data_IF_063143454045
#
_entry.id   IF_063143454045
#
_cell.length_a   1.000
_cell.length_b   1.000
_cell.length_c   1.000
_cell.angle_alpha   90.00
_cell.angle_beta   90.00
_cell.angle_gamma   90.00
#
_symmetry.space_group_name_H-M   'P 1'
#
loop_
_entity.id
_entity.type
_entity.pdbx_description
1 polymer ?
#
# COMPACT_ATOMS: atom_id res chain seq x y z
N UNK A 1 -4.17 -21.19 -12.36
CA UNK A 1 -4.85 -21.81 -11.61
C UNK A 1 -5.03 -21.25 -10.12
N UNK A 2 -4.10 -20.35 -9.92
CA UNK A 2 -3.85 -19.46 -8.69
C UNK A 2 -5.02 -18.50 -8.38
N UNK A 3 -5.63 -17.62 -9.99
CA UNK A 3 -6.17 -16.78 -10.08
C UNK A 3 -7.78 -17.59 -9.54
N UNK A 4 -8.10 -18.86 -9.59
CA UNK A 4 -9.30 -19.24 -9.78
C UNK A 4 -9.40 -19.76 -8.24
N UNK A 5 -8.50 -19.89 -7.56
CA UNK A 5 -8.63 -20.11 -5.47
C UNK A 5 -8.51 -18.37 -5.19
N UNK A 6 -7.73 -17.52 -5.77
CA UNK A 6 -8.43 -16.45 -5.46
C UNK A 6 -9.47 -16.03 -5.39
N UNK A 7 -9.70 -16.35 -6.89
CA UNK A 7 -11.45 -15.67 -6.88
C UNK A 7 -12.70 -16.37 -6.52
N UNK A 8 -12.29 -17.74 -5.95
CA UNK A 8 -13.26 -18.59 -5.76
C UNK A 8 -13.50 -18.31 -3.83
N UNK A 9 -13.05 -16.99 -2.98
CA UNK A 9 -12.52 -16.86 -1.93
C UNK A 9 -13.12 -15.36 -2.08
N UNK A 10 -14.35 -14.62 -2.66
CA UNK A 10 -14.49 -13.58 -2.58
C UNK A 10 -14.58 -12.75 -0.96
N UNK A 11 -15.25 -13.34 -0.25
CA UNK A 11 -15.48 -12.96 0.92
C UNK A 11 -14.17 -12.57 1.99
N UNK A 12 -12.82 -12.91 1.11
CA UNK A 12 -11.18 -12.83 2.02
C UNK A 12 -10.93 -11.49 1.20
N UNK A 13 -11.44 -10.75 0.20
CA UNK A 13 -10.87 -9.94 -0.58
C UNK A 13 -12.10 -8.93 -1.57
N UNK A 14 -13.03 -8.97 -1.36
CA UNK A 14 -13.93 -8.61 -2.18
C UNK A 14 -14.92 -7.11 -0.91
N UNK A 15 -13.79 -6.18 -1.00
CA UNK A 15 -14.41 -5.27 0.35
C UNK A 15 -14.25 -4.09 -0.20
N UNK A 16 -15.62 -3.55 0.94
CA UNK A 16 -16.17 -2.18 0.47
C UNK A 16 -15.13 -1.15 0.75
N UNK A 17 -15.41 0.31 1.02
CA UNK A 17 -14.55 1.08 1.80
C UNK A 17 -14.45 1.15 3.05
N UNK A 18 -15.21 0.51 3.53
CA UNK A 18 -15.24 0.58 5.31
C UNK A 18 -14.33 -0.52 5.80
N UNK A 19 -14.34 -1.44 4.95
CA UNK A 19 -13.58 -2.77 5.28
C UNK A 19 -12.25 -2.64 4.84
N UNK A 20 -12.30 -2.04 3.71
CA UNK A 20 -10.47 -1.52 3.31
C UNK A 20 -9.86 -0.68 4.29
N UNK A 21 -10.47 0.36 4.95
CA UNK A 21 -10.20 1.17 5.54
C UNK A 21 -9.95 0.32 7.27
N UNK A 22 -10.83 -0.62 7.16
CA UNK A 22 -10.40 -1.20 8.99
C UNK A 22 -9.27 -2.25 8.79
N UNK A 23 -9.41 -2.68 7.70
CA UNK A 23 -8.52 -3.58 7.63
C UNK A 23 -6.91 -3.29 7.20
N UNK A 24 -6.64 -1.98 6.69
CA UNK A 24 -5.39 -0.90 6.83
C UNK A 24 -5.17 -1.63 5.44
N UNK A 25 -6.28 -1.89 4.76
CA UNK A 25 -5.94 -1.79 2.83
C UNK A 25 -5.82 -0.84 2.36
N UNK A 26 -6.48 0.00 2.91
CA UNK A 26 -6.39 1.60 2.28
C UNK A 26 -6.27 2.04 3.11
N UNK A 27 -5.40 3.77 3.18
CA UNK A 27 -5.18 4.20 3.81
C UNK A 27 -6.11 5.62 3.67
N UNK A 28 -6.56 6.25 4.86
CA UNK A 28 -7.49 7.61 4.65
C UNK A 28 -7.36 8.18 3.48
N UNK A 29 -6.38 8.86 3.17
CA UNK A 29 -5.80 9.66 2.22
C UNK A 29 -5.79 8.79 0.86
N UNK A 30 -5.59 7.96 0.02
CA UNK A 30 -6.24 7.15 -0.28
C UNK A 30 -7.61 7.33 -1.19
N UNK A 31 -8.58 7.52 -0.16
CA UNK A 31 -9.84 8.04 -0.37
C UNK A 31 -10.53 9.10 -0.26
N UNK A 32 -8.92 9.93 -0.46
CA UNK A 32 -9.35 11.70 -0.28
C UNK A 32 -10.32 12.29 -1.54
N UNK A 33 -10.13 12.03 -2.37
CA UNK A 33 -10.98 12.26 -3.73
C UNK A 33 -12.72 11.96 -3.39
N UNK A 34 -12.74 10.89 -2.79
CA UNK A 34 -14.54 10.47 -2.47
C UNK A 34 -14.85 10.63 -1.06
N UNK A 35 -15.90 11.54 -0.80
CA UNK A 35 -16.18 11.99 0.13
C UNK A 35 -17.08 10.97 1.07
N UNK A 36 -16.74 10.92 2.60
CA UNK A 36 -17.22 10.00 3.28
C UNK A 36 -18.70 9.53 3.45
N UNK A 37 -18.96 8.22 2.63
CA UNK A 37 -20.39 8.34 3.11
C UNK A 37 -21.10 8.05 4.62
N UNK A 38 -20.48 7.82 4.93
CA UNK A 38 -21.36 7.84 6.74
C UNK A 38 -21.48 9.56 7.02
N UNK A 39 -20.95 10.30 6.64
CA UNK A 39 -21.44 12.33 6.52
C UNK A 39 -22.61 11.83 5.94
N UNK A 40 -22.72 11.41 4.56
CA UNK A 40 -24.15 11.84 4.17
C UNK A 40 -25.29 11.37 4.75
N UNK A 41 -26.71 12.24 5.17
CA UNK A 41 -27.24 12.09 6.00
C UNK A 41 -28.28 11.32 5.28
N UNK A 42 -28.30 11.44 4.11
CA UNK A 42 -29.46 10.40 3.13
C UNK A 42 -29.28 9.24 3.09
N UNK A 43 -27.59 8.55 3.73
CA UNK A 43 -27.22 7.46 3.42
C UNK A 43 -27.92 6.27 4.34
N UNK A 44 -28.31 4.80 4.02
CA UNK A 44 -29.20 4.18 5.09
C UNK A 44 -28.05 3.81 6.57
N UNK A 45 -27.13 3.78 6.37
CA UNK A 45 -25.55 3.36 6.84
C UNK A 45 -24.75 5.16 7.55
N UNK A 46 -25.98 5.85 7.54
CA UNK A 46 -25.09 7.14 8.14
C UNK A 46 -24.90 7.43 9.41
N UNK A 47 -23.66 7.65 9.67
CA UNK A 47 -22.57 7.70 11.13
C UNK A 47 -23.72 8.55 12.04
N UNK A 48 -23.05 8.42 13.07
CA UNK A 48 -23.48 9.77 14.38
C UNK A 48 -23.29 11.09 14.34
N UNK A 49 -22.48 11.43 13.16
CA UNK A 49 -22.32 13.08 12.35
C UNK A 49 -22.48 13.47 11.37
N UNK A 50 -23.22 12.63 10.61
CA UNK A 50 -24.08 13.30 9.29
C UNK A 50 -25.11 14.03 9.26
N UNK A 51 -24.89 14.54 8.90
CA UNK A 51 -25.71 16.13 8.31
C UNK A 51 -25.14 16.75 7.07
N UNK A 52 -26.58 17.42 6.43
CA UNK A 52 -26.33 17.86 5.36
C UNK A 52 -24.91 19.18 5.31
N UNK A 53 -24.65 19.59 6.21
CA UNK A 53 -23.41 20.68 6.72
C UNK A 53 -22.36 19.31 6.30
N UNK A 54 -22.20 18.79 7.27
CA UNK A 54 -20.91 17.96 7.22
C UNK A 54 -20.76 17.07 5.78
N UNK A 55 -21.39 16.52 4.97
CA UNK A 55 -21.74 15.95 3.92
C UNK A 55 -21.42 16.91 2.50
N UNK A 56 -22.14 18.69 3.10
CA UNK A 56 -21.17 19.66 2.16
C UNK A 56 -19.99 19.51 1.77
N UNK A 57 -19.14 19.90 3.45
CA UNK A 57 -17.75 20.19 4.09
C UNK A 57 -17.02 18.47 2.95
N UNK A 58 -17.66 17.68 3.29
CA UNK A 58 -16.47 15.88 2.48
C UNK A 58 -17.12 16.52 1.33
N UNK A 59 -17.93 16.84 0.69
CA UNK A 59 -18.00 16.84 -0.99
C UNK A 59 -16.88 17.78 -1.33
N UNK A 60 -16.80 19.05 -0.57
CA UNK A 60 -15.61 20.31 -0.88
C UNK A 60 -14.25 19.65 -0.79
N UNK A 61 -14.17 18.98 0.17
CA UNK A 61 -13.16 18.57 0.66
C UNK A 61 -12.22 17.64 -0.41
N UNK A 62 -13.05 16.63 -1.05
CA UNK A 62 -13.03 15.88 -1.72
C UNK A 62 -12.38 16.21 -3.19
N UNK A 63 -13.63 17.40 -3.53
CA UNK A 63 -13.52 17.61 -4.89
C UNK A 63 -11.94 18.73 -4.62
N UNK A 64 -11.66 19.16 -3.79
CA UNK A 64 -10.39 20.28 -3.59
C UNK A 64 -9.22 19.23 -3.84
N UNK A 65 -9.24 17.86 -3.42
CA UNK A 65 -7.97 17.24 -3.61
C UNK A 65 -8.05 16.82 -5.05
N UNK A 66 -9.73 16.02 -5.45
CA UNK A 66 -9.52 16.18 -6.82
C UNK A 66 -8.53 17.14 -7.75
N UNK A 67 -8.78 18.89 -7.69
CA UNK A 67 -8.40 19.59 -8.01
C UNK A 67 -6.83 19.23 -7.69
N UNK A 68 -6.20 19.36 -6.80
CA UNK A 68 -5.17 19.30 -6.21
C UNK A 68 -4.11 18.31 -7.07
N UNK A 69 -4.69 16.94 -7.25
CA UNK A 69 -4.41 15.97 -8.20
C UNK A 69 -4.16 16.38 -9.72
N UNK A 70 -5.54 17.28 -10.21
CA UNK A 70 -4.83 17.63 -11.61
C UNK A 70 -4.44 18.45 -11.49
N UNK A 71 -3.81 19.47 -10.99
CA UNK A 71 -2.72 20.16 -11.11
C UNK A 71 -1.25 19.98 -10.73
N UNK A 72 -0.84 18.51 -10.44
CA UNK A 72 0.55 17.90 -10.21
C UNK A 72 0.27 17.18 -11.24
N UNK A 73 -1.03 16.48 -12.62
CA UNK A 73 -0.79 15.85 -13.13
C UNK A 73 -0.36 16.81 -14.71
N UNK A 74 -1.05 18.05 -14.76
CA UNK A 74 -0.57 19.16 -15.70
C UNK A 74 1.01 19.37 -15.54
N UNK A 75 1.34 19.54 -14.63
CA UNK A 75 2.95 19.78 -13.77
C UNK A 75 3.81 18.91 -14.70
N UNK A 76 3.84 17.16 -14.54
CA UNK A 76 4.14 16.05 -14.91
C UNK A 76 3.74 15.69 -16.10
N UNK A 77 2.28 16.54 -16.84
CA UNK A 77 2.24 16.39 -18.67
C UNK A 77 3.30 17.53 -19.06
N UNK A 78 3.80 18.32 -18.40
CA UNK A 78 4.47 19.78 -18.89
C UNK A 78 5.94 19.43 -18.96
N UNK A 79 6.45 18.85 -18.08
CA UNK A 79 7.94 18.63 -17.41
C UNK A 79 8.22 17.62 -17.62
N UNK A 80 7.90 16.44 -17.33
CA UNK A 80 7.76 14.89 -17.51
C UNK A 80 7.42 14.26 -18.73
N UNK A 81 6.48 14.27 -19.17
CA UNK A 81 5.32 13.50 -20.28
C UNK A 81 6.76 12.77 -21.62
N UNK A 82 7.42 14.26 -22.03
CA UNK A 82 7.93 13.81 -22.98
C UNK A 82 9.12 13.00 -22.36
N UNK A 83 9.88 13.66 -21.61
CA UNK A 83 11.28 12.63 -21.13
C UNK A 83 10.93 11.58 -20.99
N UNK A 84 9.66 10.88 -20.60
CA UNK A 84 9.63 9.71 -20.39
C UNK A 84 8.71 8.94 -20.72
N UNK A 85 7.71 9.47 -22.29
CA UNK A 85 7.33 8.52 -23.44
C UNK A 85 7.47 7.44 -23.90
N UNK A 86 8.81 7.30 -24.01
CA UNK A 86 9.54 6.15 -24.30
C UNK A 86 9.25 4.73 -23.43
N UNK A 87 9.58 5.43 -22.40
CA UNK A 87 9.44 4.30 -20.86
C UNK A 87 8.21 4.06 -20.95
N UNK A 88 7.61 5.20 -21.13
CA UNK A 88 5.49 4.74 -21.14
C UNK A 88 5.63 3.88 -21.98
N UNK A 89 5.59 3.81 -22.83
CA UNK A 89 5.04 3.29 -23.93
C UNK A 89 5.40 1.76 -23.88
N UNK A 90 6.79 1.38 -23.60
CA UNK A 90 7.21 0.11 -23.35
C UNK A 90 6.57 -0.76 -22.08
N UNK A 91 6.89 0.02 -21.13
CA UNK A 91 5.54 -0.58 -19.47
C UNK A 91 4.44 -0.64 -19.99
N UNK A 92 3.47 0.02 -21.25
CA UNK A 92 2.14 0.09 -21.31
C UNK A 92 1.75 -1.44 -21.26
N UNK A 93 2.12 -2.05 -22.53
CA UNK A 93 1.95 -4.15 -22.86
C UNK A 93 2.99 -4.39 -22.45
N UNK A 94 4.71 -4.23 -21.81
CA UNK A 94 5.55 -5.12 -21.91
C UNK A 94 6.20 -4.59 -20.32
N UNK A 95 5.13 -4.73 -19.41
CA UNK A 95 5.42 -4.46 -17.80
C UNK A 95 6.21 -5.94 -17.68
N UNK A 96 5.98 -7.04 -17.87
CA UNK A 96 6.32 -8.13 -17.33
C UNK A 96 7.92 -8.12 -18.05
N UNK A 97 8.58 -8.06 -19.37
CA UNK A 97 9.57 -7.85 -19.74
C UNK A 97 10.25 -6.77 -18.73
N UNK A 98 9.69 -5.52 -18.68
CA UNK A 98 10.32 -4.71 -18.29
C UNK A 98 10.68 -5.46 -16.43
N UNK A 99 9.91 -5.93 -15.71
CA UNK A 99 10.49 -7.16 -14.31
C UNK A 99 11.32 -7.42 -14.31
N UNK A 100 11.21 -8.60 -15.65
CA UNK A 100 12.51 -9.83 -16.14
C UNK A 100 13.16 -9.11 -16.19
N UNK A 101 13.95 -8.32 -17.35
CA UNK A 101 15.19 -7.69 -17.68
C UNK A 101 15.50 -7.04 -16.10
N UNK A 102 14.62 -6.66 -15.13
CA UNK A 102 15.22 -5.59 -14.24
C UNK A 102 15.77 -6.85 -13.39
N UNK A 103 15.35 -7.67 -12.90
CA UNK A 103 15.72 -8.94 -12.33
C UNK A 103 16.51 -10.00 -12.63
N UNK A 104 17.48 -9.76 -14.44
CA UNK A 104 18.24 -10.61 -15.09
C UNK A 104 17.80 -12.24 -15.08
N UNK A 105 16.46 -12.21 -15.99
CA UNK A 105 15.75 -13.63 -16.05
C UNK A 105 15.33 -13.50 -17.52
N UNK A 106 15.37 -14.70 -17.19
CA UNK A 106 14.49 -15.40 -18.58
C UNK A 106 13.50 -16.29 -18.72
N UNK A 107 12.76 -16.37 -19.03
CA UNK A 107 11.58 -17.67 -19.15
C UNK A 107 12.85 -19.49 -19.40
N UNK A 108 13.47 -19.13 -20.38
CA UNK A 108 14.14 -20.44 -20.23
C UNK A 108 15.32 -20.97 -19.56
N UNK A 109 15.36 -19.34 -18.21
CA UNK A 109 16.53 -19.66 -17.57
C UNK A 109 15.73 -20.15 -15.85
N UNK A 110 14.40 -19.43 -16.14
CA UNK A 110 13.55 -19.40 -14.74
C UNK A 110 12.27 -19.58 -14.24
N UNK A 111 11.75 -20.63 -15.82
CA UNK A 111 10.66 -21.14 -15.78
C UNK A 111 9.28 -20.49 -14.62
N UNK A 112 9.73 -20.44 -13.25
CA UNK A 112 8.82 -20.72 -12.14
C UNK A 112 8.92 -19.23 -11.90
N UNK A 113 10.02 -18.65 -11.78
CA UNK A 113 10.03 -17.40 -11.62
C UNK A 113 9.08 -16.66 -12.80
N UNK A 114 8.97 -17.23 -13.77
CA UNK A 114 7.67 -16.48 -15.06
C UNK A 114 6.64 -16.78 -14.72
N UNK A 115 6.21 -18.36 -13.92
CA UNK A 115 4.97 -18.85 -14.02
C UNK A 115 4.52 -17.76 -12.10
N UNK A 116 5.46 -17.45 -11.73
CA UNK A 116 4.81 -16.63 -10.23
C UNK A 116 4.60 -15.33 -10.48
N UNK A 117 5.38 -14.46 -11.72
CA UNK A 117 5.05 -13.40 -12.21
C UNK A 117 3.58 -13.07 -13.18
N UNK A 118 3.10 -14.79 -13.78
CA UNK A 118 1.69 -14.92 -14.09
C UNK A 118 1.24 -14.96 -13.12
N UNK A 119 1.04 -15.99 -12.26
CA UNK A 119 0.23 -16.12 -10.76
C UNK A 119 -0.41 -14.42 -10.42
N UNK A 120 1.19 -13.13 -10.24
CA UNK A 120 0.54 -12.07 -10.12
C UNK A 120 -0.68 -11.30 -11.01
N UNK A 121 0.03 -11.18 -12.46
CA UNK A 121 -1.09 -10.92 -13.67
C UNK A 121 -2.47 -11.64 -13.42
N UNK A 122 -2.69 -13.10 -13.13
CA UNK A 122 -3.59 -13.87 -13.10
C UNK A 122 -4.67 -13.54 -12.05
N UNK A 123 -4.03 -12.76 -10.66
CA UNK A 123 -4.64 -12.91 -9.40
C UNK A 123 -4.89 -11.18 -9.86
N UNK A 124 -4.04 -10.27 -10.04
CA UNK A 124 -4.47 -9.12 -10.09
C UNK A 124 -4.65 -8.54 -11.10
N UNK A 125 -5.66 -8.87 -12.18
CA UNK A 125 -6.88 -8.75 -13.14
C UNK A 125 -7.86 -8.94 -12.42
N UNK A 126 -8.22 -10.20 -11.90
CA UNK A 126 -9.27 -10.36 -10.97
C UNK A 126 -9.31 -9.33 -10.07
N UNK A 127 -8.65 -9.43 -8.92
CA UNK A 127 -8.71 -8.26 -8.23
C UNK A 127 -9.14 -6.65 -8.59
N UNK A 128 -8.21 -6.22 -9.26
CA UNK A 128 -8.22 -4.53 -9.99
C UNK A 128 -9.44 -4.11 -10.57
N UNK A 129 -9.93 -5.21 -11.65
CA UNK A 129 -11.53 -4.87 -11.76
C UNK A 129 -12.56 -4.72 -11.19
N UNK A 130 -12.59 -6.08 -9.97
CA UNK A 130 -13.45 -5.76 -8.95
C UNK A 130 -13.68 -4.40 -8.67
N UNK A 131 -12.41 -3.93 -8.13
CA UNK A 131 -12.32 -2.40 -7.18
C UNK A 131 -12.81 -1.20 -8.67
N UNK A 132 -11.79 -1.36 -9.55
CA UNK A 132 -12.74 -0.47 -10.49
C UNK A 132 -14.27 -0.51 -10.76
N UNK A 133 -15.02 -1.76 -10.75
CA UNK A 133 -16.66 -1.50 -10.61
C UNK A 133 -16.64 -0.86 -9.04
N UNK A 134 -16.50 -1.05 -8.07
CA UNK A 134 -16.72 -0.89 -7.08
C UNK A 134 -16.71 0.38 -6.54
N UNK A 135 -15.56 1.66 -6.63
CA UNK A 135 -15.64 2.78 -6.73
C UNK A 135 -16.01 3.45 -7.91
N UNK A 136 -15.54 3.56 -9.25
CA UNK A 136 -16.07 3.90 -10.54
C UNK A 136 -15.75 4.86 -10.68
N UNK A 137 -14.68 5.59 -10.17
CA UNK A 137 -13.87 6.99 -10.16
C UNK A 137 -13.86 7.37 -11.66
N UNK A 138 -14.05 8.35 -11.45
CA UNK A 138 -14.02 9.10 -13.36
C UNK A 138 -12.22 9.65 -12.93
N UNK A 139 -12.01 9.25 -14.59
CA UNK A 139 -10.47 9.63 -15.35
C UNK A 139 -9.96 11.22 -15.29
N UNK A 140 -8.78 11.45 -14.95
CA UNK A 140 -8.17 12.58 -15.17
C UNK A 140 -8.88 13.19 -16.38
N UNK A 141 -8.42 12.84 -17.31
CA UNK A 141 -8.42 13.85 -18.92
C UNK A 141 -10.55 13.64 -19.46
N UNK A 142 -11.43 13.13 -18.41
CA UNK A 142 -12.74 13.57 -18.28
C UNK A 142 -12.94 14.71 -17.49
N UNK A 143 -12.30 14.99 -16.34
CA UNK A 143 -12.54 16.56 -15.84
C UNK A 143 -11.60 17.36 -16.19
N UNK A 144 -10.40 17.24 -16.85
CA UNK A 144 -9.78 18.14 -17.18
C UNK A 144 -9.44 17.79 -19.09
N UNK A 145 -9.65 17.62 -19.42
CA UNK A 145 -9.67 17.51 -20.99
C UNK A 145 -7.92 18.12 -21.56
N UNK A 146 -7.95 18.91 -21.30
CA UNK A 146 -6.28 19.62 -21.51
C UNK A 146 -5.45 18.87 -21.22
N UNK A 147 -5.38 17.98 -20.01
CA UNK A 147 -4.48 16.69 -20.17
C UNK A 147 -3.99 15.84 -21.46
N UNK A 148 -4.78 16.00 -21.98
CA UNK A 148 -4.64 15.46 -23.62
C UNK A 148 -3.44 14.12 -23.93
N UNK A 149 -3.96 13.04 -22.76
CA UNK A 149 -2.73 11.82 -22.61
C UNK A 149 -2.95 11.01 -24.28
N UNK A 150 -1.56 10.90 -24.50
CA UNK A 150 -1.06 10.56 -25.96
C UNK A 150 -2.01 9.65 -26.46
N UNK A 151 -2.16 8.09 -25.75
CA UNK A 151 -2.54 7.01 -26.15
C UNK A 151 -3.63 6.74 -24.63
N UNK A 152 -4.60 6.24 -24.99
CA UNK A 152 -5.66 5.58 -23.62
C UNK A 152 -6.73 6.85 -23.98
N UNK A 153 -7.27 7.03 -22.92
CA UNK A 153 -7.36 6.33 -21.85
C UNK A 153 -8.30 5.46 -21.65
N UNK A 154 -7.83 3.94 -21.04
CA UNK A 154 -8.51 2.88 -20.81
C UNK A 154 -10.14 3.03 -21.00
N UNK A 155 -11.15 2.17 -21.34
CA UNK A 155 -12.51 2.68 -21.47
C UNK A 155 -13.29 1.57 -19.83
N UNK A 156 -12.64 2.17 -18.86
CA UNK A 156 -12.68 1.15 -17.11
C UNK A 156 -12.27 2.63 -16.45
N UNK A 157 -12.94 2.11 -15.33
CA UNK A 157 -12.84 3.49 -14.20
C UNK A 157 -11.25 4.06 -13.67
N UNK A 158 -10.91 4.83 -13.27
CA UNK A 158 -9.38 5.30 -12.82
C UNK A 158 -8.76 4.09 -11.41
N UNK A 159 -9.91 4.78 -10.20
CA UNK A 159 -9.64 3.78 -8.92
C UNK A 159 -9.90 2.43 -9.40
N UNK A 160 -8.64 1.65 -9.39
CA UNK A 160 -7.38 2.18 -8.48
C UNK A 160 -6.29 1.42 -10.14
N UNK A 161 -5.73 2.24 -10.15
CA UNK A 161 -4.26 2.16 -11.07
C UNK A 161 -4.10 0.51 -11.13
N UNK A 162 -4.47 -0.31 -12.44
CA UNK A 162 -4.15 -1.47 -12.68
C UNK A 162 -2.59 -1.73 -12.94
N UNK A 163 -1.83 -0.85 -13.73
CA UNK A 163 -0.24 -1.34 -13.66
C UNK A 163 0.79 -0.64 -12.30
N UNK A 164 -0.34 0.05 -11.84
CA UNK A 164 0.63 0.14 -10.57
C UNK A 164 -0.05 -0.92 -9.56
N UNK A 165 -1.32 -1.23 -9.46
CA UNK A 165 -1.60 -2.82 -8.11
C UNK A 165 -0.52 -4.04 -8.83
N UNK A 166 -0.77 -4.34 -10.02
CA UNK A 166 0.18 -5.55 -10.65
C UNK A 166 1.42 -5.41 -10.54
N UNK A 167 2.06 -3.99 -10.92
CA UNK A 167 3.57 -3.92 -10.45
C UNK A 167 3.86 -3.98 -9.30
N UNK A 168 3.22 -3.59 -8.21
CA UNK A 168 3.50 -3.91 -5.97
C UNK A 168 3.34 -5.25 -6.25
N UNK A 169 2.06 -5.90 -6.61
CA UNK A 169 1.95 -7.06 -6.46
C UNK A 169 2.75 -7.98 -6.86
N UNK A 170 3.46 -8.72 -8.03
CA UNK A 170 4.39 -8.62 -8.68
C UNK A 170 5.66 -8.73 -7.94
N UNK A 171 6.37 -7.25 -7.59
CA UNK A 171 7.27 -6.82 -6.66
C UNK A 171 7.57 -7.76 -5.51
N UNK A 172 6.35 -7.61 -4.76
CA UNK A 172 6.00 -8.11 -3.38
C UNK A 172 6.52 -9.77 -3.33
N UNK A 173 5.38 -10.08 -4.57
CA UNK A 173 5.28 -11.77 -5.07
C UNK A 173 7.08 -12.36 -4.90
N UNK A 174 7.83 -11.68 -5.55
CA UNK A 174 9.29 -11.89 -6.48
C UNK A 174 10.41 -11.74 -5.12
N UNK A 175 9.67 -10.45 -3.98
CA UNK A 175 10.31 -10.63 -2.67
C UNK A 175 10.13 -11.33 -1.59
N UNK A 176 9.72 -12.40 -1.36
CA UNK A 176 9.52 -13.50 -1.20
C UNK A 176 10.65 -14.63 -1.31
N UNK A 177 10.99 -14.74 -2.86
CA UNK A 177 12.07 -15.70 -2.74
C UNK A 177 13.46 -15.05 -1.94
N UNK A 178 14.54 -15.79 -1.56
CA UNK A 178 15.53 -14.93 -0.27
C UNK A 178 16.49 -14.44 -0.82
N UNK A 179 17.15 -15.05 -2.70
CA UNK A 179 17.70 -14.48 -3.38
C UNK A 179 17.97 -13.00 -4.10
N UNK A 180 16.22 -13.13 -3.92
CA UNK A 180 15.83 -11.49 -5.13
C UNK A 180 15.61 -10.79 -3.62
N UNK A 181 15.32 -10.98 -2.60
CA UNK A 181 15.38 -10.25 -1.60
C UNK A 181 16.61 -9.47 -1.37
N UNK A 182 17.72 -10.35 -1.24
CA UNK A 182 19.13 -10.22 -0.50
C UNK A 182 19.28 -8.85 -1.86
N UNK A 183 18.89 -8.77 -2.96
CA UNK A 183 19.41 -7.93 -3.54
C UNK A 183 18.56 -6.67 -3.91
N UNK A 184 17.31 -6.32 -3.98
CA UNK A 184 16.26 -6.19 -4.32
C UNK A 184 15.22 -5.59 -3.43
N UNK A 185 15.40 -6.23 -1.92
CA UNK A 185 14.79 -5.93 -0.55
C UNK A 185 14.37 -4.65 -0.32
N UNK A 186 14.44 -4.49 0.82
CA UNK A 186 14.07 -3.37 1.95
C UNK A 186 15.70 -3.13 2.58
N UNK A 187 16.27 -1.70 2.15
CA UNK A 187 17.41 -1.29 2.21
C UNK A 187 17.24 0.11 3.09
N UNK A 188 17.90 0.70 4.40
CA UNK A 188 18.05 1.33 5.44
C UNK A 188 19.12 2.79 4.21
N UNK A 189 18.65 3.89 4.45
CA UNK A 189 19.13 5.04 4.52
C UNK A 189 19.88 5.40 5.62
N UNK A 190 21.43 5.90 5.25
CA UNK A 190 22.06 5.80 3.78
C UNK A 190 22.26 4.60 3.69
N UNK A 191 22.39 3.20 2.04
CA UNK A 191 23.10 2.89 1.91
C UNK A 191 24.10 2.12 2.49
N UNK A 192 24.43 0.89 3.65
CA UNK A 192 25.40 0.88 4.25
C UNK A 192 26.16 -0.73 3.61
N UNK A 193 25.66 -0.86 2.14
CA UNK A 193 25.82 -2.20 1.65
C UNK A 193 25.43 -3.58 2.24
N UNK A 194 24.93 -4.14 3.06
CA UNK A 194 23.90 -4.61 3.58
C UNK A 194 22.66 -5.36 2.71
N UNK A 195 22.79 -6.43 2.84
CA UNK A 195 21.50 -7.69 2.06
C UNK A 195 20.16 -6.66 2.52
N UNK A 196 19.43 -6.27 1.26
CA UNK A 196 17.86 -5.72 1.39
C UNK A 196 16.91 -6.94 2.53
N UNK A 197 16.06 -6.20 3.52
CA UNK A 197 15.92 -6.50 4.16
C UNK A 197 14.02 -7.58 3.70
N UNK A 198 13.11 -7.81 4.36
CA UNK A 198 11.71 -8.02 3.95
C UNK A 198 11.19 -7.37 4.17
N UNK A 199 10.14 -7.28 3.11
CA UNK A 199 8.90 -6.26 3.66
C UNK A 199 8.52 -6.76 4.64
N UNK A 200 7.76 -6.30 5.78
CA UNK A 200 7.26 -6.33 6.81
C UNK A 200 5.92 -6.63 6.82
N UNK A 201 5.02 -7.55 6.27
CA UNK A 201 3.98 -7.81 6.69
C UNK A 201 2.65 -6.77 7.43
N UNK A 202 3.51 -6.41 8.48
CA UNK A 202 3.21 -5.27 9.68
C UNK A 202 4.17 -4.41 10.19
N UNK A 203 4.55 -3.03 9.44
CA UNK A 203 5.39 -2.26 9.73
C UNK A 203 5.65 -2.62 11.26
N UNK A 204 7.48 -2.43 12.19
CA UNK A 204 7.71 -2.18 12.87
C UNK A 204 7.36 -1.24 13.24
N UNK A 205 7.68 -0.51 14.49
CA UNK A 205 7.43 0.47 15.52
C UNK A 205 8.47 0.21 16.63
N UNK A 206 9.48 1.31 17.06
CA UNK A 206 9.71 1.48 18.46
C UNK A 206 8.54 2.18 19.55
N UNK A 207 8.03 1.89 20.56
CA UNK A 207 7.27 2.42 21.77
C UNK A 207 8.39 3.08 22.60
N UNK A 208 8.14 4.50 22.94
CA UNK A 208 9.04 5.12 23.81
C UNK A 208 8.21 4.34 25.70
N UNK A 209 9.59 4.29 26.55
CA UNK A 209 8.35 3.91 27.67
C UNK A 209 8.49 5.52 28.53
N UNK A 210 8.10 6.66 28.20
CA UNK A 210 7.91 7.62 28.24
C UNK A 210 6.60 8.35 28.48
N UNK A 211 6.37 9.70 29.02
CA UNK A 211 4.84 10.22 29.39
C UNK A 211 5.40 11.94 28.58
N UNK A 212 4.48 12.11 27.30
CA UNK A 212 3.92 11.37 26.61
C UNK A 212 4.81 10.57 26.08
N UNK A 213 3.93 9.00 25.61
CA UNK A 213 4.37 7.92 24.63
C UNK A 213 4.81 8.29 23.09
N UNK A 214 5.53 7.85 23.03
CA UNK A 214 6.24 8.14 21.57
C UNK A 214 6.35 6.84 20.76
N UNK A 215 5.44 6.78 19.30
CA UNK A 215 5.74 5.76 18.80
C UNK A 215 6.74 6.26 17.33
N UNK A 216 7.78 5.43 17.22
CA UNK A 216 8.69 5.70 15.83
C UNK A 216 8.70 4.48 15.14
N UNK A 217 8.64 4.80 13.82
CA UNK A 217 8.96 4.01 12.30
C UNK A 217 10.00 4.88 11.79
N UNK A 218 11.61 3.79 12.41
CA UNK A 218 12.77 4.43 12.15
C UNK A 218 12.74 3.21 10.20
N UNK A 219 12.00 2.22 10.42
CA UNK A 219 12.03 2.35 8.39
C UNK A 219 11.24 2.61 7.21
N UNK A 220 10.92 3.22 7.25
CA UNK A 220 9.57 4.66 6.70
C UNK A 220 10.47 6.19 6.54
N UNK A 221 10.79 6.15 5.36
CA UNK A 221 11.04 7.78 4.90
C UNK A 221 9.64 8.89 5.81
N UNK A 222 8.72 7.94 5.33
CA UNK A 222 7.37 8.74 6.35
C UNK A 222 5.90 7.90 6.44
N UNK A 223 5.31 7.93 7.70
CA UNK A 223 4.30 6.94 8.05
C UNK A 223 3.36 7.07 7.43
N UNK A 224 3.09 8.59 6.69
CA UNK A 224 1.62 8.75 6.00
C UNK A 224 0.54 9.13 6.54
N UNK A 225 0.15 8.74 8.33
CA UNK A 225 -0.78 8.92 9.00
C UNK A 225 -0.89 10.74 9.40
N UNK A 226 -2.02 10.78 9.84
CA UNK A 226 -3.00 12.12 9.71
C UNK A 226 -3.16 12.04 11.40
N UNK A 227 -3.36 13.13 11.95
CA UNK A 227 -4.17 13.31 13.54
C UNK A 227 -5.74 12.65 13.16
N UNK A 228 -5.89 12.21 14.26
CA UNK A 228 -6.62 11.03 14.53
C UNK A 228 -7.14 10.07 13.84
N UNK A 229 -6.04 9.67 12.66
CA UNK A 229 -6.12 8.01 11.99
C UNK A 229 -5.92 7.38 13.46
N UNK A 230 -6.83 6.09 13.15
CA UNK A 230 -6.87 5.14 14.05
C UNK A 230 -5.82 3.93 13.84
N UNK A 231 -5.37 3.29 14.65
CA UNK A 231 -4.31 2.39 14.53
C UNK A 231 -4.23 1.38 15.62
N UNK A 232 -3.41 0.45 15.64
CA UNK A 232 -3.98 -0.75 16.30
C UNK A 232 -2.04 -1.43 16.84
N UNK A 233 -1.72 -2.19 17.46
CA UNK A 233 -0.38 -2.13 18.00
C UNK A 233 -0.77 -4.18 18.33
N UNK A 234 0.58 -5.13 18.08
CA UNK A 234 0.76 -6.23 18.80
C UNK A 234 2.25 -6.53 19.12
N UNK A 235 2.27 -7.38 19.96
CA UNK A 235 4.30 -7.57 19.89
C UNK A 235 4.57 -8.00 18.92
N UNK A 236 5.74 -8.06 19.04
CA UNK A 236 6.86 -8.45 18.10
C UNK A 236 6.53 -10.56 18.36
N UNK A 237 6.56 -11.30 17.35
CA UNK A 237 6.53 -13.07 18.00
C UNK A 237 7.51 -13.46 18.57
N UNK A 238 7.25 -13.89 20.07
CA UNK A 238 7.93 -14.14 20.98
C UNK A 238 8.86 -13.12 21.27
N UNK A 239 8.38 -11.64 21.40
CA UNK A 239 8.82 -10.57 21.75
C UNK A 239 8.10 -10.24 23.58
N UNK A 240 8.87 -9.18 23.66
CA UNK A 240 8.24 -8.44 25.20
C UNK A 240 6.97 -8.04 24.61
N UNK A 241 6.07 -8.30 26.08
CA UNK A 241 4.75 -7.80 25.74
C UNK A 241 4.78 -6.04 25.61
N UNK A 242 3.21 -5.32 24.79
CA UNK A 242 3.12 -4.43 24.60
C UNK A 242 3.20 -3.25 26.08
N UNK A 243 4.05 -2.05 26.26
CA UNK A 243 4.26 -1.54 27.58
C UNK A 243 2.51 -0.97 27.91
N UNK A 244 2.49 -1.30 29.23
CA UNK A 244 1.27 -0.75 29.96
C UNK A 244 1.25 1.04 29.67
N UNK A 245 0.04 1.05 29.16
CA UNK A 245 -1.29 0.89 29.33
C UNK A 245 -1.91 0.28 28.00
N UNK A 246 -0.90 -0.37 26.99
CA UNK A 246 -1.16 -0.71 25.68
C UNK A 246 -1.75 -1.99 25.79
N UNK A 247 -2.70 -2.29 24.69
CA UNK A 247 -3.39 -3.66 25.28
C UNK A 247 -3.09 -3.67 23.08
N UNK A 248 -2.82 -5.48 23.10
CA UNK A 248 -3.07 -5.80 21.47
C UNK A 248 -4.18 -5.81 21.07
N UNK A 249 -4.00 -5.43 19.88
CA UNK A 249 -5.75 -5.46 19.47
C UNK A 249 -6.51 -4.57 19.30
N UNK A 250 -6.08 -3.11 20.44
CA UNK A 250 -7.06 -2.21 20.91
C UNK A 250 -6.33 -0.97 20.36
N UNK A 251 -7.82 -0.37 19.56
CA UNK A 251 -7.71 1.09 18.62
C UNK A 251 -7.08 2.02 19.49
N UNK A 252 -6.23 2.76 18.83
CA UNK A 252 -5.69 4.33 19.61
C UNK A 252 -5.91 5.38 18.46
N UNK A 253 -6.09 6.04 18.91
CA UNK A 253 -5.53 7.50 17.57
C UNK A 253 -4.38 8.47 17.78
N UNK A 254 -4.36 8.53 16.83
CA UNK A 254 -3.15 9.28 16.45
C UNK A 254 -2.95 10.78 16.60
N UNK A 255 -2.21 11.33 17.68
CA UNK A 255 -2.75 13.10 18.12
C UNK A 255 -1.58 13.87 17.08
N UNK A 256 -2.31 14.76 17.06
CA UNK A 256 -1.68 15.96 16.10
C UNK A 256 -0.13 16.63 16.86
N UNK A 257 -0.27 16.57 18.17
CA UNK A 257 1.07 16.55 19.06
C UNK A 257 2.10 15.55 18.84
N UNK A 258 2.96 15.85 18.76
CA UNK A 258 4.58 15.00 18.31
C UNK A 258 4.47 14.33 16.86
N UNK A 259 3.39 14.28 16.04
CA UNK A 259 2.89 14.02 14.66
C UNK A 259 4.40 15.01 13.97
N UNK A 260 5.48 13.65 13.56
CA UNK A 260 6.21 14.19 13.01
C UNK A 260 6.00 13.25 11.12
N UNK A 261 7.25 13.08 10.22
CA UNK A 261 7.32 12.32 9.19
C UNK A 261 7.46 10.69 9.96
N UNK A 262 7.99 10.42 10.97
CA UNK A 262 8.67 9.41 10.99
C UNK A 262 8.15 8.69 12.71
N UNK A 263 7.35 10.03 13.32
CA UNK A 263 6.71 9.76 14.80
C UNK A 263 5.72 10.61 15.41
N UNK A 264 4.99 9.86 16.01
CA UNK A 264 3.82 10.27 16.38
C UNK A 264 3.72 10.04 18.31
N UNK A 265 2.37 10.68 18.81
CA UNK A 265 1.82 10.40 19.96
C UNK A 265 0.61 9.86 19.75
N UNK A 266 -0.19 9.15 20.78
CA UNK A 266 -1.22 8.44 20.54
C UNK A 266 -2.05 8.94 21.74
N UNK A 267 -3.28 8.54 21.61
CA UNK A 267 -4.71 8.51 22.51
C UNK A 267 -5.25 7.60 22.49
N UNK A 268 -6.69 6.72 23.65
CA UNK A 268 -7.18 6.13 24.09
C UNK A 268 -8.52 6.59 23.23
N UNK A 269 -8.91 7.51 22.85
CA UNK A 269 -10.21 8.20 22.22
C UNK A 269 -10.12 9.28 21.10
N UNK A 270 -10.97 9.52 20.33
CA UNK A 270 -10.22 10.30 19.32
C UNK A 270 -10.10 11.64 20.15
N UNK A 271 -9.11 12.55 19.53
CA UNK A 271 -8.47 13.65 20.07
C UNK A 271 -8.37 13.94 21.80
N UNK A 272 -8.14 12.57 22.14
CA UNK A 272 -8.13 12.36 23.87
C UNK A 272 -6.82 12.95 24.22
N UNK A 273 -6.65 12.78 25.77
CA UNK A 273 -5.45 12.67 26.27
C UNK A 273 -4.11 12.29 25.98
N UNK A 274 -2.52 12.70 25.93
CA UNK A 274 -1.72 11.32 25.20
C UNK A 274 -1.97 10.44 26.26
N UNK A 275 -1.24 9.15 25.68
CA UNK A 275 -0.90 8.05 26.46
C UNK A 275 0.87 8.12 27.12
N UNK A 276 0.39 8.09 28.44
CA UNK A 276 1.95 7.75 28.70
C UNK A 276 1.84 6.09 29.37
N UNK A 277 3.30 5.90 28.97
CA UNK A 277 4.02 4.89 29.31
C UNK A 277 4.07 4.31 30.38
N UNK A 278 4.99 2.99 30.98
CA UNK A 278 5.26 3.30 32.53
C UNK A 278 6.62 2.09 32.00
N UNK A 279 7.74 3.39 32.41
CA UNK A 279 8.98 2.40 32.55
C UNK A 279 8.88 1.13 33.35
N UNK A 280 8.89 -0.17 32.30
CA UNK A 280 9.42 -1.36 33.13
C UNK A 280 11.28 -1.69 34.01
N UNK A 281 11.17 -0.66 34.76
CA UNK A 281 12.25 -0.05 34.99
C UNK A 281 13.13 0.22 34.07
N UNK A 282 13.31 1.58 34.02
CA UNK A 282 14.90 2.74 33.16
C UNK A 282 14.71 2.03 31.68
N UNK A 283 13.64 1.12 30.89
CA UNK A 283 13.63 0.66 29.52
C UNK A 283 14.33 1.19 28.36
N UNK A 284 14.90 0.58 27.53
CA UNK A 284 15.21 0.73 25.92
C UNK A 284 13.63 0.72 25.23
N UNK A 285 13.32 1.38 24.22
CA UNK A 285 11.96 1.82 23.58
C UNK A 285 11.52 -0.25 23.71
N UNK A 286 10.65 -0.11 23.47
CA UNK A 286 10.12 -1.85 23.26
C UNK A 286 9.66 -1.82 21.60
N UNK A 287 10.12 -2.80 21.41
CA UNK A 287 9.48 -2.72 19.78
C UNK A 287 8.11 -3.64 19.69
N UNK A 288 7.51 -3.50 18.35
CA UNK A 288 6.10 -3.70 17.98
C UNK A 288 6.09 -3.59 16.80
N UNK A 289 4.86 -4.36 16.38
CA UNK A 289 3.99 -4.33 15.10
C UNK A 289 2.98 -3.46 14.97
N UNK A 290 2.66 -2.75 14.28
CA UNK A 290 1.86 -1.80 13.86
C UNK A 290 0.70 -2.37 13.07
N UNK A 291 -0.69 -2.67 13.42
CA UNK A 291 -1.08 -3.29 12.01
C UNK A 291 -1.52 -2.15 11.15
N UNK A 292 -1.01 -2.24 10.12
CA UNK A 292 -1.58 -0.91 9.35
C UNK A 292 -0.82 -1.51 8.06
N UNK A 293 -0.79 -0.66 6.92
CA UNK A 293 -0.75 -1.33 5.45
C UNK A 293 1.03 -2.13 5.20
N UNK A 294 1.06 -2.97 4.92
CA UNK A 294 2.68 -3.24 4.63
C UNK A 294 3.48 -2.62 4.15
N UNK A 295 3.05 -1.49 3.14
CA UNK A 295 3.58 -0.62 2.41
C UNK A 295 3.34 1.28 2.70
N UNK A 296 2.82 0.84 3.93
CA UNK A 296 1.94 2.45 4.25
C UNK A 296 3.18 3.53 3.93
N UNK A 297 2.12 4.83 3.78
CA UNK A 297 2.73 6.17 3.20
C UNK A 297 3.10 6.45 1.87
N UNK A 298 3.24 7.37 1.25
CA UNK A 298 3.52 7.91 -0.10
C UNK A 298 4.87 8.29 0.04
N UNK A 299 5.57 8.21 0.65
CA UNK A 299 7.11 8.03 0.65
C UNK A 299 7.62 7.00 -0.13
N UNK A 300 8.93 7.20 -0.63
CA UNK A 300 9.88 6.71 -1.26
C UNK A 300 9.96 5.44 -0.72
N UNK A 301 10.07 3.96 -1.62
CA UNK A 301 10.10 2.50 -0.89
C UNK A 301 12.24 2.23 -1.22
N UNK A 302 12.12 2.22 -0.11
CA UNK A 302 13.51 2.12 -0.06
C UNK A 302 13.80 0.51 -0.68
N UNK A 303 13.03 -0.08 -1.78
CA UNK A 303 13.40 -0.99 -2.40
C UNK A 303 13.56 -0.86 -4.27
N UNK A 304 14.54 -1.55 -4.70
CA UNK A 304 15.20 -1.73 -5.89
C UNK A 304 13.36 -2.00 -6.61
N UNK A 305 13.22 -3.23 -6.22
CA UNK A 305 11.93 -3.67 -7.03
C UNK A 305 10.65 -2.97 -6.76
N UNK A 306 10.42 -2.44 -5.30
CA UNK A 306 9.25 -1.34 -4.89
C UNK A 306 9.23 -0.47 -5.75
N UNK A 307 10.60 0.38 -5.86
CA UNK A 307 10.69 1.38 -7.02
C UNK A 307 10.67 1.42 -8.21
N UNK A 308 10.80 0.47 -8.80
CA UNK A 308 10.19 -0.12 -9.91
C UNK A 308 8.88 -0.27 -10.38
N UNK A 309 7.97 -0.99 -9.21
CA UNK A 309 6.60 -0.80 -9.72
C UNK A 309 6.02 0.51 -9.43
N UNK A 310 6.76 1.49 -8.46
CA UNK A 310 6.54 3.18 -8.00
C UNK A 310 6.79 3.26 -9.53
N UNK A 311 7.63 3.77 -10.01
CA UNK A 311 8.33 3.87 -11.36
C UNK A 311 7.28 3.45 -12.33
N UNK A 312 6.75 2.42 -12.87
CA UNK A 312 5.60 2.29 -13.40
C UNK A 312 4.52 3.09 -13.05
N UNK A 313 4.19 2.70 -11.94
CA UNK A 313 2.60 3.40 -11.20
C UNK A 313 2.88 5.38 -11.65
N UNK A 314 3.73 5.76 -11.20
CA UNK A 314 4.26 7.31 -11.50
C UNK A 314 4.30 7.58 -13.12
N UNK A 315 4.42 6.59 -14.07
CA UNK A 315 4.06 7.00 -15.50
C UNK A 315 2.95 6.87 -16.00
N UNK A 316 2.13 6.02 -15.40
CA UNK A 316 0.80 6.26 -15.86
C UNK A 316 0.61 7.97 -15.26
N UNK A 317 0.37 8.29 -13.94
CA UNK A 317 0.33 10.05 -13.80
C UNK A 317 0.82 11.03 -15.13
N UNK A 318 2.24 10.37 -15.08
CA UNK A 318 2.79 11.80 -16.43
C UNK A 318 2.31 11.13 -17.80
N UNK A 319 1.37 10.24 -17.97
CA UNK A 319 0.61 9.95 -19.27
C UNK A 319 -0.80 10.39 -18.87
N UNK A 320 -1.01 10.90 -17.51
CA UNK A 320 -2.58 11.66 -17.37
C UNK A 320 -3.57 10.93 -17.12
N UNK A 321 -3.34 9.17 -17.11
CA UNK A 321 -4.73 8.65 -17.23
C UNK A 321 -4.83 7.95 -15.79
N UNK A 322 -3.76 8.46 -15.08
CA UNK A 322 -4.40 8.26 -13.22
C UNK A 322 -4.01 9.26 -12.42
N UNK A 323 -4.74 9.33 -11.35
CA UNK A 323 -4.37 10.13 -10.03
C UNK A 323 -3.05 9.73 -8.99
N UNK A 324 -2.39 10.61 -8.42
CA UNK A 324 -1.58 9.54 -7.65
C UNK A 324 -2.15 9.02 -6.45
N UNK A 325 -3.25 9.18 -5.97
CA UNK A 325 -3.92 8.75 -4.92
C UNK A 325 -4.78 7.16 -5.54
N UNK A 326 -4.73 7.19 -7.08
CA UNK A 326 -4.95 6.07 -7.72
C UNK A 326 -4.18 4.93 -7.33
N UNK A 327 -2.78 5.35 -7.75
CA UNK A 327 -1.57 4.56 -7.51
C UNK A 327 -1.14 4.31 -6.43
N UNK A 328 -1.12 5.08 -5.90
CA UNK A 328 -0.84 4.84 -4.22
C UNK A 328 -1.65 3.90 -3.50
N UNK A 329 -3.33 4.13 -3.41
CA UNK A 329 -4.00 3.09 -3.10
C UNK A 329 -4.35 1.76 -4.07
N UNK A 330 -3.03 1.88 -4.96
CA UNK A 330 -3.48 0.75 -5.64
C UNK A 330 -2.03 -0.39 -5.19
N UNK A 331 -1.21 0.62 -4.59
CA UNK A 331 0.21 0.11 -3.85
C UNK A 331 -0.36 -0.62 -2.80
N UNK A 332 -1.23 -0.24 -1.81
CA UNK A 332 -1.73 -0.07 -0.50
C UNK A 332 -2.60 -1.53 -0.65
N UNK A 333 -3.44 -1.86 -1.57
CA UNK A 333 -4.45 -2.97 -1.84
C UNK A 333 -3.47 -3.76 -2.29
N UNK A 334 -2.85 -3.80 -3.37
CA UNK A 334 -1.48 -4.62 -3.68
C UNK A 334 -0.88 -5.51 -2.35
N UNK A 335 -0.53 -4.75 -1.69
CA UNK A 335 0.02 -4.82 -0.04
C UNK A 335 -0.74 -6.00 1.21
N UNK A 336 -1.78 -5.35 1.16
CA UNK A 336 -2.89 -5.59 1.47
C UNK A 336 -3.26 -7.28 1.34
N UNK A 337 -3.42 -7.26 -0.06
CA UNK A 337 -3.74 -8.63 -1.16
C UNK A 337 -2.55 -9.71 -0.64
N UNK A 338 -1.32 -9.03 -0.61
CA UNK A 338 0.03 -9.87 -0.19
C UNK A 338 -0.13 -10.46 0.61
N UNK A 339 -0.37 -9.39 1.38
CA UNK A 339 -0.30 -10.28 3.32
C UNK A 339 -1.56 -10.77 3.64
N UNK A 340 -2.35 -10.93 3.31
CA UNK A 340 -3.70 -11.90 2.54
C UNK A 340 -2.98 -12.98 2.64
N UNK A 341 -2.72 -12.95 1.26
CA UNK A 341 -2.11 -14.54 0.44
C UNK A 341 -0.92 -15.14 1.11
N UNK A 342 -0.18 -14.64 2.13
CA UNK A 342 1.33 -15.39 2.05
C UNK A 342 1.36 -15.00 4.05
N UNK A 343 0.53 -13.91 4.66
CA UNK A 343 1.03 -13.77 5.65
C UNK A 343 0.22 -13.75 6.87
N UNK A 344 -1.18 -13.66 6.57
CA UNK A 344 -1.98 -13.79 7.84
C UNK A 344 -2.33 -15.52 7.79
N UNK A 345 -3.15 -15.38 9.10
CA UNK A 345 -3.63 -16.63 9.63
C UNK A 345 -4.36 -17.66 8.72
N UNK A 346 -4.86 -18.46 9.05
CA UNK A 346 -5.69 -19.37 8.41
C UNK A 346 -7.25 -19.11 8.33
N UNK A 347 -7.80 -18.10 8.82
CA UNK A 347 -8.70 -17.68 9.28
C UNK A 347 -9.10 -16.20 8.77
N UNK A 348 -7.92 -15.54 8.51
CA UNK A 348 -8.05 -14.00 7.60
C UNK A 348 -7.59 -14.08 6.27
N UNK A 349 -6.89 -15.03 6.19
CA UNK A 349 -6.20 -15.33 4.47
C UNK A 349 -6.83 -15.64 3.41
N UNK A 350 -5.92 -15.47 2.22
CA UNK A 350 -6.56 -16.23 1.14
C UNK A 350 -5.90 -17.43 0.84
N UNK A 351 -6.94 -18.60 0.61
CA UNK A 351 -5.98 -19.29 0.77
C UNK A 351 -5.69 -19.89 -0.82
N UNK A 352 -4.27 -19.54 -1.15
CA UNK A 352 -3.88 -20.18 -2.52
C UNK A 352 -3.12 -21.19 -2.63
N UNK A 353 -3.19 -22.56 -2.84
CA UNK A 353 -2.05 -23.71 -2.77
C UNK A 353 -1.49 -23.94 -4.01
N UNK A 354 -2.08 -23.58 -5.12
CA UNK A 354 -0.98 -23.41 -6.49
C UNK A 354 -0.26 -22.20 -5.91
N UNK A 355 0.07 -20.60 -5.80
CA UNK A 355 0.55 -19.65 -5.82
C UNK A 355 1.45 -20.11 -4.38
N UNK A 356 1.17 -20.85 -3.85
CA UNK A 356 2.29 -21.05 -2.42
C UNK A 356 3.32 -22.07 -3.80
N UNK A 357 2.69 -23.34 -4.17
CA UNK A 357 3.30 -24.43 -4.97
C UNK A 357 4.20 -23.46 -5.88
N UNK A 358 4.27 -22.45 -6.82
CA UNK A 358 4.40 -22.00 -7.55
C UNK A 358 5.50 -21.07 -7.47
N UNK A 359 5.23 -20.66 -6.07
CA UNK A 359 6.37 -19.77 -5.38
C UNK A 359 7.72 -20.64 -4.48
N UNK A 360 7.23 -21.43 -4.24
CA UNK A 360 8.23 -22.87 -3.64
C UNK A 360 9.45 -23.23 -4.99
N UNK A 361 8.52 -23.53 -6.08
CA UNK A 361 9.58 -23.97 -7.00
C UNK A 361 10.57 -22.87 -7.93
N UNK A 362 9.85 -21.09 -7.48
CA UNK A 362 10.35 -20.56 -7.94
C UNK A 362 11.32 -20.21 -6.96
N UNK A 363 11.57 -20.06 -5.94
CA UNK A 363 12.37 -20.35 -5.30
C UNK A 363 13.48 -21.25 -5.14
N UNK A 364 13.30 -22.16 -5.39
CA UNK A 364 14.45 -23.36 -5.88
C UNK A 364 15.25 -22.69 -7.29
N UNK A 365 15.07 -22.16 -7.96
CA UNK A 365 15.16 -21.54 -9.04
C UNK A 365 16.59 -20.40 -8.80
N UNK A 366 16.55 -19.96 -7.38
CA UNK A 366 17.75 -19.02 -7.42
C UNK A 366 18.37 -19.49 -6.30
N UNK A 367 19.69 -19.12 -5.92
CA UNK A 367 20.52 -19.74 -5.10
C UNK A 367 20.15 -19.46 -3.95
N UNK A 368 21.11 -19.97 -2.87
CA UNK A 368 20.39 -19.18 -1.55
C UNK A 368 20.90 -18.14 -0.68
N UNK A 369 22.08 -17.64 -1.22
CA UNK A 369 22.50 -16.10 -1.58
C UNK A 369 23.69 -16.02 -2.48
N UNK A 370 23.67 -14.99 -3.08
CA UNK A 370 24.39 -13.78 -3.85
C UNK A 370 25.80 -13.95 -3.77
N UNK A 371 26.69 -14.38 -4.62
CA UNK A 371 28.42 -14.43 -4.48
C UNK A 371 28.63 -13.56 -4.37
#
# INVERSE_FOLDING_TARGET
>A
MAAREFGGLPHQWQFGRTDLLAKNWLESLDLAWQPDPLLDPENPNAGPGASPVAWTAAKRAAFNAIVGEIEELQMLMQDDRDRYLAEIIEQADGSAGYITAFIDTSESQRPWTMELINCGYAIGNVAYFYYKQQFRRVRPSTLCPGLAPPFGPPAHPSFISGHSFIGHLIALLLLEIPALRQRYGMFAAPYDGTPGKVVSPYPAVTISLANPTVVTLSALTAHGLSAGDQITFRPLSGGQPLPAPLVAGTTYYVLVAGLTANSFEISAAANGAPIDTTPAGGGAPVPALLLANPLMGRGELTSPLLWLAERIAKNRERLGVHYASDSAGSRHIAAGIWRALLHDDTTSGINCPTLSSVLAHATAEWPTKWP
#
